data_IF_145989479678
#
_entry.id   IF_145989479678
#
_cell.length_a   1.000
_cell.length_b   1.000
_cell.length_c   1.000
_cell.angle_alpha   90.00
_cell.angle_beta   90.00
_cell.angle_gamma   90.00
#
_symmetry.space_group_name_H-M   'P 1'
#
loop_
_entity.id
_entity.type
_entity.pdbx_description
1 polymer ?
#
# COMPACT_ATOMS: atom_id res chain seq x y z
N UNK A 1 -8.52 -47.68 6.15
CA UNK A 1 -8.69 -46.64 5.13
C UNK A 1 -7.22 -47.20 4.36
N UNK A 2 -6.98 -47.59 2.89
CA UNK A 2 -6.49 -47.89 2.03
C UNK A 2 -5.09 -46.06 1.94
N UNK A 3 -4.02 -46.22 1.65
CA UNK A 3 -3.44 -45.50 2.21
C UNK A 3 -3.41 -44.66 0.65
N UNK A 4 -3.88 -44.85 -0.57
CA UNK A 4 -3.93 -44.18 -1.27
C UNK A 4 -5.46 -43.21 -1.68
N UNK A 5 -6.71 -43.52 -1.05
CA UNK A 5 -7.57 -42.16 -0.38
C UNK A 5 -7.42 -41.50 0.91
N UNK A 6 -6.30 -42.07 1.48
CA UNK A 6 -6.15 -40.58 2.31
C UNK A 6 -5.41 -39.88 2.07
N UNK A 7 -3.90 -40.36 1.06
CA UNK A 7 -3.44 -39.20 0.18
C UNK A 7 -3.98 -38.17 -0.66
N UNK A 8 -4.93 -38.84 -1.03
CA UNK A 8 -6.22 -38.08 -2.17
C UNK A 8 -6.59 -37.17 -1.54
N UNK A 9 -7.14 -37.43 -0.26
CA UNK A 9 -7.68 -36.29 0.61
C UNK A 9 -7.28 -35.15 0.99
N UNK A 10 -5.93 -35.85 1.24
CA UNK A 10 -4.84 -34.34 1.66
C UNK A 10 -4.74 -33.47 0.86
N UNK A 11 -4.24 -34.27 -0.52
CA UNK A 11 -3.50 -33.54 -1.46
C UNK A 11 -4.89 -32.18 -2.13
N UNK A 12 -5.84 -32.85 -1.75
CA UNK A 12 -7.92 -31.92 -2.21
C UNK A 12 -7.82 -30.77 -1.13
N UNK A 13 -7.81 -31.49 -0.11
CA UNK A 13 -7.91 -30.77 1.06
C UNK A 13 -6.76 -29.32 0.81
N UNK A 14 -5.42 -29.52 0.52
CA UNK A 14 -4.58 -28.70 0.43
C UNK A 14 -4.58 -27.97 -0.56
N UNK A 15 -5.18 -28.38 -1.77
CA UNK A 15 -5.57 -27.53 -2.78
C UNK A 15 -6.62 -26.72 -2.74
N UNK A 16 -7.62 -27.09 -2.18
CA UNK A 16 -9.27 -26.13 -1.67
C UNK A 16 -8.33 -25.04 -0.66
N UNK A 17 -7.79 -25.57 0.24
CA UNK A 17 -7.52 -24.26 1.24
C UNK A 17 -6.22 -23.24 0.48
N UNK A 18 -5.46 -23.51 -0.47
CA UNK A 18 -4.56 -22.88 -1.54
C UNK A 18 -5.74 -21.78 -2.04
N UNK A 19 -6.34 -22.56 -2.68
CA UNK A 19 -7.54 -21.99 -3.44
C UNK A 19 -8.38 -20.89 -2.62
N UNK A 20 -8.87 -21.13 -1.29
CA UNK A 20 -9.60 -20.05 -0.64
C UNK A 20 -8.66 -19.33 -0.16
N UNK A 21 -7.62 -19.54 0.04
CA UNK A 21 -6.89 -18.69 0.52
C UNK A 21 -6.36 -17.28 -1.05
N UNK A 22 -6.62 -17.60 -2.54
CA UNK A 22 -6.45 -16.77 -3.14
C UNK A 22 -7.26 -16.13 -3.37
N UNK A 23 -8.67 -16.60 -2.96
CA UNK A 23 -9.71 -15.94 -3.43
C UNK A 23 -10.13 -15.15 -2.59
N UNK A 24 -10.02 -15.28 -0.99
CA UNK A 24 -9.57 -14.32 -0.23
C UNK A 24 -8.70 -12.53 -0.36
N UNK A 25 -7.37 -13.08 -1.04
CA UNK A 25 -6.56 -11.74 -1.27
C UNK A 25 -6.90 -11.09 -2.42
N UNK A 26 -7.88 -12.09 -3.04
CA UNK A 26 -8.14 -11.01 -4.36
C UNK A 26 -8.92 -9.80 -3.83
N UNK A 27 -10.29 -9.96 -2.81
CA UNK A 27 -11.26 -9.87 -2.54
C UNK A 27 -11.12 -8.97 -1.54
N UNK A 28 -9.97 -8.62 -1.01
CA UNK A 28 -9.53 -7.53 0.12
C UNK A 28 -9.00 -6.19 -0.51
N UNK A 29 -10.13 -5.49 -0.71
CA UNK A 29 -9.91 -3.98 -0.60
C UNK A 29 -9.38 -3.04 0.23
N UNK A 30 -8.29 -2.24 0.34
CA UNK A 30 -7.14 -1.76 1.12
C UNK A 30 -8.26 -0.13 1.65
N UNK A 31 -8.46 -0.07 3.00
CA UNK A 31 -9.46 0.64 3.71
C UNK A 31 -8.68 2.17 3.17
N UNK A 32 -9.66 3.16 2.61
CA UNK A 32 -8.93 3.96 2.28
C UNK A 32 -9.34 4.89 3.62
N UNK A 33 -7.88 5.30 4.54
CA UNK A 33 -7.59 6.08 5.41
C UNK A 33 -7.31 7.27 5.00
N UNK A 34 -8.25 8.78 6.21
CA UNK A 34 -7.92 10.05 5.67
C UNK A 34 -6.45 10.61 6.48
N UNK A 35 -5.28 11.23 6.03
CA UNK A 35 -4.14 11.28 6.95
C UNK A 35 -4.05 11.87 8.23
N UNK A 36 -4.95 12.34 8.66
CA UNK A 36 -5.44 12.85 10.22
C UNK A 36 -5.71 11.20 11.20
N UNK A 37 -6.09 10.66 10.56
CA UNK A 37 -6.72 9.50 11.22
C UNK A 37 -5.11 8.35 11.84
N UNK A 38 -3.76 9.12 10.63
CA UNK A 38 -2.80 8.02 10.80
C UNK A 38 -2.03 8.47 11.93
N UNK A 39 -1.99 7.43 13.23
CA UNK A 39 -1.53 7.01 14.13
C UNK A 39 -0.65 6.03 14.75
N UNK A 40 -0.32 5.57 15.69
CA UNK A 40 1.06 5.02 16.07
C UNK A 40 0.33 3.51 15.82
N UNK A 41 -0.43 3.62 16.25
CA UNK A 41 -1.25 1.83 16.34
C UNK A 41 -1.26 1.47 14.62
N UNK A 42 -1.75 2.40 13.58
CA UNK A 42 -1.69 1.90 11.96
C UNK A 42 0.08 1.63 11.93
N UNK A 43 0.95 1.58 12.92
CA UNK A 43 2.42 1.05 12.21
C UNK A 43 2.27 -0.61 11.64
N UNK A 44 2.92 -0.23 10.63
CA UNK A 44 3.05 -1.73 9.55
C UNK A 44 2.00 -2.13 9.44
N UNK A 45 1.19 -1.38 9.03
CA UNK A 45 -0.10 -1.66 8.44
C UNK A 45 -0.60 -1.21 6.83
N UNK A 46 -0.77 -2.33 6.11
CA UNK A 46 -1.26 -1.26 4.78
C UNK A 46 -2.73 -0.95 4.57
N UNK A 47 -2.03 0.80 3.94
CA UNK A 47 -3.10 1.38 3.93
C UNK A 47 -3.12 1.75 2.45
N UNK A 48 -4.33 2.81 2.51
CA UNK A 48 -4.59 3.55 0.86
C UNK A 48 -5.07 4.71 1.33
N UNK A 49 -4.10 5.86 0.95
CA UNK A 49 -4.70 7.02 1.24
C UNK A 49 -4.86 8.00 -0.40
N UNK A 50 -5.89 9.32 -0.62
CA UNK A 50 -5.98 9.50 -0.88
C UNK A 50 -5.47 11.54 -1.28
N UNK A 51 -5.07 11.81 -2.05
CA UNK A 51 -4.45 13.71 -1.91
C UNK A 51 -3.79 14.42 -2.93
N UNK A 52 -3.35 15.28 -2.78
CA UNK A 52 -2.75 15.92 -3.74
C UNK A 52 -1.29 16.32 -3.54
N UNK A 53 -0.02 16.23 -4.53
CA UNK A 53 0.95 16.18 -4.22
C UNK A 53 1.44 17.66 -4.24
N UNK A 54 2.14 18.26 -2.96
CA UNK A 54 2.02 19.49 -2.39
C UNK A 54 4.08 19.67 -2.75
N UNK A 55 4.61 18.66 -2.49
CA UNK A 55 6.24 18.99 -2.83
C UNK A 55 6.60 17.62 -3.78
N UNK A 56 7.84 17.58 -4.08
CA UNK A 56 8.48 16.87 -4.69
C UNK A 56 10.09 17.02 -4.31
N UNK A 57 10.58 15.89 -3.46
CA UNK A 57 12.05 16.04 -3.07
C UNK A 57 12.68 14.24 -3.34
N UNK A 58 13.51 14.77 -4.54
CA UNK A 58 14.75 13.78 -4.82
C UNK A 58 15.69 13.59 -3.88
N UNK A 59 15.93 12.22 -3.81
CA UNK A 59 17.69 11.81 -3.32
C UNK A 59 17.88 11.15 -4.42
N UNK A 60 18.88 10.70 -3.68
CA UNK A 60 19.91 9.55 -4.70
C UNK A 60 19.54 8.23 -4.50
N UNK A 61 18.70 7.52 -3.72
CA UNK A 61 17.85 6.70 -3.86
C UNK A 61 15.94 6.54 -3.43
N UNK A 62 15.85 7.34 -3.06
CA UNK A 62 14.73 7.86 -2.64
C UNK A 62 13.73 8.83 -3.23
N UNK A 63 12.70 9.13 -3.62
CA UNK A 63 11.52 10.22 -3.82
C UNK A 63 11.11 10.33 -2.71
N UNK A 64 10.58 11.89 -1.98
CA UNK A 64 9.97 11.74 -0.94
C UNK A 64 8.76 12.61 -1.52
N UNK A 65 7.94 12.56 -1.51
CA UNK A 65 6.43 13.13 -1.97
C UNK A 65 5.96 13.76 -0.34
N UNK A 66 5.33 15.19 -0.54
CA UNK A 66 4.77 15.82 0.50
C UNK A 66 2.88 15.37 -0.10
N UNK A 67 2.30 14.80 0.75
CA UNK A 67 1.07 14.52 -0.09
C UNK A 67 -0.36 15.40 1.11
N UNK A 68 -0.93 15.80 0.77
CA UNK A 68 -1.89 16.42 1.36
C UNK A 68 -3.65 15.95 0.71
N UNK A 69 -4.66 15.75 2.38
CA UNK A 69 -5.74 15.48 2.22
C UNK A 69 -6.41 16.86 2.73
N UNK A 70 -8.08 16.01 2.94
CA UNK A 70 -8.74 17.15 3.50
C UNK A 70 -8.58 17.77 5.01
N UNK A 71 -7.65 16.66 5.36
CA UNK A 71 -7.34 16.73 6.80
C UNK A 71 -6.19 16.74 7.18
N UNK A 72 -4.92 16.66 6.60
CA UNK A 72 -3.54 17.14 7.32
C UNK A 72 -2.55 16.37 5.91
N UNK A 73 -1.24 16.64 6.36
CA UNK A 73 -0.44 16.17 5.24
C UNK A 73 0.30 15.15 6.05
N UNK A 74 1.11 14.17 4.83
CA UNK A 74 2.11 13.31 5.35
C UNK A 74 3.24 13.28 4.25
N UNK A 75 4.38 12.63 4.71
CA UNK A 75 5.41 12.68 3.60
C UNK A 75 5.51 11.06 3.15
N UNK A 76 5.30 10.63 2.27
CA UNK A 76 5.71 9.65 1.06
C UNK A 76 6.60 9.11 0.67
N UNK A 77 7.43 8.27 1.28
CA UNK A 77 8.68 7.66 0.49
C UNK A 77 8.44 5.99 -0.57
N UNK A 78 9.13 6.97 -1.82
CA UNK A 78 9.40 5.85 -2.86
C UNK A 78 10.81 5.61 -3.21
N UNK A 79 10.94 4.25 -3.06
CA UNK A 79 12.51 3.56 -3.26
C UNK A 79 12.42 3.39 -4.70
N UNK A 80 13.83 4.54 -5.59
CA UNK A 80 14.05 4.42 -6.98
C UNK A 80 14.12 3.14 -7.04
N UNK A 81 13.08 2.58 -7.37
CA UNK A 81 13.83 1.15 -8.10
C UNK A 81 13.10 1.30 -9.69
N UNK A 82 12.61 2.37 -9.84
CA UNK A 82 12.23 3.04 -11.41
C UNK A 82 11.79 4.15 -11.81
N UNK A 83 12.43 5.13 -12.58
CA UNK A 83 11.62 6.15 -13.06
C UNK A 83 10.73 6.35 -12.91
N UNK A 84 10.22 7.39 -11.97
CA UNK A 84 8.41 7.83 -11.66
C UNK A 84 8.40 9.16 -12.15
N UNK A 85 7.51 9.42 -13.47
CA UNK A 85 7.47 10.65 -13.79
C UNK A 85 6.00 11.54 -13.11
N UNK A 86 6.45 12.24 -11.89
CA UNK A 86 5.58 12.83 -11.12
C UNK A 86 5.55 14.04 -11.01
N UNK A 87 4.43 14.93 -11.31
CA UNK A 87 4.64 16.38 -11.27
C UNK A 87 3.55 16.74 -9.82
N UNK A 88 4.19 18.13 -9.50
CA UNK A 88 3.23 18.71 -8.05
C UNK A 88 2.00 19.09 -8.97
N UNK A 89 1.03 19.50 -7.74
CA UNK A 89 -0.71 19.60 -7.97
C UNK A 89 -1.42 18.61 -8.49
N UNK A 90 -1.08 17.32 -8.61
CA UNK A 90 -1.84 16.36 -9.38
C UNK A 90 -2.80 15.68 -7.59
N UNK A 91 -3.59 15.11 -8.06
CA UNK A 91 -4.47 14.44 -7.41
C UNK A 91 -3.78 13.08 -7.31
N UNK A 92 -3.53 12.28 -6.46
CA UNK A 92 -2.99 10.70 -6.35
C UNK A 92 -3.43 10.15 -5.13
N UNK A 93 -3.45 8.69 -5.96
CA UNK A 93 -3.94 7.51 -4.61
C UNK A 93 -2.72 6.91 -4.45
N UNK A 94 -2.30 6.20 -3.52
CA UNK A 94 -0.92 5.63 -2.69
C UNK A 94 -1.64 4.41 -1.70
N UNK A 95 -0.64 3.47 -2.58
CA UNK A 95 -1.13 2.71 -1.68
C UNK A 95 0.15 2.06 -0.91
N UNK A 96 0.33 1.65 0.85
CA UNK A 96 1.60 1.44 0.90
C UNK A 96 1.94 1.83 2.28
N UNK A 97 2.93 1.15 2.91
CA UNK A 97 3.07 1.23 4.74
C UNK A 97 2.82 1.69 5.10
N UNK A 98 2.54 2.16 6.81
CA UNK A 98 3.01 3.15 7.51
C UNK A 98 4.23 2.65 8.34
N UNK A 99 5.17 3.92 7.81
CA UNK A 99 6.47 3.11 8.86
C UNK A 99 6.46 4.80 10.08
N UNK A 100 7.71 4.77 11.23
CA UNK A 100 8.21 5.75 11.70
C UNK A 100 9.17 5.94 11.33
N UNK A 101 9.81 7.11 10.94
CA UNK A 101 11.10 7.58 10.27
C UNK A 101 11.59 8.99 11.33
N UNK A 102 12.71 9.06 12.12
CA UNK A 102 12.88 9.93 12.99
C UNK A 102 11.83 10.53 13.54
N UNK A 103 10.75 9.55 14.22
CA UNK A 103 9.71 10.10 15.41
C UNK A 103 8.73 10.60 14.43
N UNK A 104 8.85 10.46 13.15
CA UNK A 104 7.43 10.94 12.26
C UNK A 104 7.05 10.20 11.11
N UNK A 105 5.71 9.87 11.52
CA UNK A 105 4.88 8.84 10.58
C UNK A 105 5.06 9.64 8.93
N UNK A 106 5.48 8.26 7.96
CA UNK A 106 5.63 8.31 6.85
C UNK A 106 5.05 7.57 6.63
N UNK A 107 4.65 7.25 4.88
CA UNK A 107 4.10 6.25 4.36
C UNK A 107 4.82 5.48 3.30
N UNK A 108 5.95 4.44 3.40
CA UNK A 108 6.16 4.01 2.13
C UNK A 108 5.59 3.44 1.28
N UNK A 109 5.72 3.44 0.25
CA UNK A 109 4.77 3.67 -1.17
C UNK A 109 5.14 2.16 -2.05
N UNK A 110 4.01 1.40 -2.10
CA UNK A 110 3.89 0.08 -3.12
C UNK A 110 3.61 0.62 -4.37
N UNK A 111 2.17 1.38 -4.56
CA UNK A 111 1.83 1.62 -5.81
C UNK A 111 1.22 3.09 -5.58
N UNK A 112 1.17 3.78 -6.82
CA UNK A 112 1.32 4.94 -6.97
C UNK A 112 0.01 4.91 -8.41
N UNK A 113 -1.46 5.73 -8.44
CA UNK A 113 -2.17 5.63 -9.17
C UNK A 113 -2.21 7.29 -9.30
N UNK A 114 -1.97 7.86 -10.80
CA UNK A 114 -2.44 9.06 -11.12
C UNK A 114 -4.06 9.19 -11.10
N UNK A 115 -4.52 10.20 -10.75
CA UNK A 115 -5.99 10.36 -11.02
C UNK A 115 -5.99 11.62 -11.76
N UNK A 116 -5.70 11.17 -13.21
CA UNK A 116 -5.90 12.54 -14.40
C UNK A 116 -7.36 12.66 -14.64
N UNK A 117 -7.64 13.78 -14.22
CA UNK A 117 -9.17 14.36 -14.97
C UNK A 117 -8.98 14.10 -16.73
N UNK A 118 -9.95 13.27 -16.67
CA UNK A 118 -10.06 13.23 -18.96
C UNK A 118 -10.34 14.91 -19.14
#
# INVERSE_FOLDING_TARGET
MKNKTLLSVAIICSLIGIFIILLIVENTELSILKIKGITKEHLETKVKISGEITSIKETPGLLILQVKDSTGKIDVIIFKNKKINITKNIQVEIEGEIQEYKNKLQIAANKITLLRGS
#
